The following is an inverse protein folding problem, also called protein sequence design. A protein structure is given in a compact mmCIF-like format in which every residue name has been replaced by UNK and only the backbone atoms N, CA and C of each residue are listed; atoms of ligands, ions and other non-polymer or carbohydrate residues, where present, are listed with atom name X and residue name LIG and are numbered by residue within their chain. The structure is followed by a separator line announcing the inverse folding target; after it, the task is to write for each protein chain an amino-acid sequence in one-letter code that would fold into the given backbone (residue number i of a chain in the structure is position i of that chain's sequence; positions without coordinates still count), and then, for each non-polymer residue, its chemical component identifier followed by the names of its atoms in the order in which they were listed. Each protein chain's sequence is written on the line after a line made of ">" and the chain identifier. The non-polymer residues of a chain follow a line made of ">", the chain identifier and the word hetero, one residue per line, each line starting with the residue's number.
data_IF_326521407196
#
_entry.id   IF_326521407196
#
_cell.length_a   1.000
_cell.length_b   1.000
_cell.length_c   1.000
_cell.angle_alpha   90.00
_cell.angle_beta   90.00
_cell.angle_gamma   90.00
#
_symmetry.space_group_name_H-M   'P 1'
#
loop_
_entity.id
_entity.type
_entity.pdbx_description
1 polymer ?
#
# COMPACT_ATOMS: atom_id res chain seq x y z
N UNK A 1 27.85 -40.29 -91.00
CA UNK A 1 26.45 -40.20 -90.73
C UNK A 1 25.62 -40.78 -89.52
N UNK A 2 25.71 -39.93 -88.93
CA UNK A 2 24.34 -39.70 -88.40
C UNK A 2 24.19 -40.20 -87.11
N UNK A 3 23.61 -39.27 -86.44
CA UNK A 3 23.56 -38.05 -85.59
C UNK A 3 23.52 -37.58 -83.79
N UNK A 4 24.31 -36.68 -83.40
CA UNK A 4 23.83 -36.15 -82.02
C UNK A 4 22.36 -35.92 -81.91
N UNK A 5 22.27 -36.32 -80.99
CA UNK A 5 21.40 -35.50 -80.10
C UNK A 5 21.72 -36.22 -78.89
N UNK A 6 21.92 -34.89 -77.65
CA UNK A 6 22.02 -34.90 -76.22
C UNK A 6 20.98 -33.95 -76.20
N UNK A 7 19.79 -34.56 -75.27
CA UNK A 7 18.81 -33.71 -74.20
C UNK A 7 19.49 -33.47 -73.09
N UNK A 8 20.44 -31.72 -72.91
CA UNK A 8 20.04 -31.37 -71.54
C UNK A 8 19.99 -32.16 -70.24
N UNK A 9 21.38 -32.43 -69.91
CA UNK A 9 21.41 -32.49 -68.17
C UNK A 9 21.21 -30.81 -68.08
N UNK A 10 19.84 -30.30 -67.49
CA UNK A 10 19.62 -29.28 -66.76
C UNK A 10 20.30 -29.02 -65.48
N UNK A 11 21.95 -28.47 -65.79
CA UNK A 11 22.41 -27.98 -64.19
C UNK A 11 21.12 -27.27 -63.61
N UNK A 12 20.39 -28.01 -62.36
CA UNK A 12 19.34 -27.22 -61.64
C UNK A 12 20.70 -26.60 -60.36
N UNK A 13 20.35 -25.62 -60.80
CA UNK A 13 21.53 -24.75 -59.76
C UNK A 13 20.59 -24.49 -58.75
N UNK A 14 20.83 -24.86 -57.81
CA UNK A 14 19.66 -24.77 -56.00
C UNK A 14 19.60 -23.48 -56.06
N UNK A 15 18.33 -23.05 -55.89
CA UNK A 15 17.67 -21.67 -55.51
C UNK A 15 18.19 -21.36 -54.55
N UNK A 16 18.46 -19.99 -54.59
CA UNK A 16 18.84 -19.11 -53.25
C UNK A 16 18.55 -19.75 -51.51
N UNK A 17 17.32 -20.19 -51.76
CA UNK A 17 16.61 -20.07 -50.15
C UNK A 17 16.95 -21.21 -49.91
N UNK A 18 17.58 -22.28 -50.70
CA UNK A 18 18.10 -24.26 -50.52
C UNK A 18 19.45 -23.77 -50.06
N UNK A 19 20.44 -22.59 -50.33
CA UNK A 19 21.41 -22.47 -50.08
C UNK A 19 21.38 -21.66 -49.04
N UNK A 20 20.93 -20.96 -48.86
CA UNK A 20 20.53 -20.50 -47.21
C UNK A 20 19.88 -21.21 -46.30
N UNK A 21 19.41 -22.21 -46.86
CA UNK A 21 18.65 -23.21 -45.84
C UNK A 21 19.89 -24.25 -45.44
N UNK A 22 20.40 -24.59 -46.33
CA UNK A 22 21.89 -25.52 -46.07
C UNK A 22 22.86 -24.90 -45.30
N UNK A 23 22.89 -23.70 -44.95
CA UNK A 23 24.08 -22.92 -44.45
C UNK A 23 23.38 -22.17 -43.08
N UNK A 24 22.71 -22.25 -43.22
CA UNK A 24 21.66 -21.44 -41.70
C UNK A 24 22.13 -22.21 -40.56
N UNK A 25 21.79 -21.95 -39.56
CA UNK A 25 21.87 -22.45 -37.83
C UNK A 25 20.72 -23.37 -37.14
N UNK A 26 19.32 -22.40 -38.04
CA UNK A 26 18.02 -22.86 -37.81
C UNK A 26 18.61 -24.13 -37.85
N UNK A 27 17.62 -25.31 -36.81
CA UNK A 27 17.55 -26.36 -37.17
C UNK A 27 16.42 -26.83 -37.58
N UNK A 28 15.94 -27.95 -38.41
CA UNK A 28 15.02 -28.11 -39.37
C UNK A 28 14.48 -27.67 -41.00
N UNK A 29 15.27 -26.09 -40.71
CA UNK A 29 14.51 -25.60 -42.24
C UNK A 29 15.80 -26.50 -43.66
N UNK A 30 16.88 -26.88 -43.04
CA UNK A 30 17.36 -27.56 -44.20
C UNK A 30 16.66 -28.92 -44.59
N UNK A 31 15.99 -29.25 -43.64
CA UNK A 31 15.36 -31.05 -43.89
C UNK A 31 13.73 -30.57 -44.49
N UNK A 32 12.98 -29.15 -44.96
CA UNK A 32 12.32 -28.57 -45.40
C UNK A 32 12.68 -28.09 -47.08
N UNK A 33 13.57 -27.45 -46.89
CA UNK A 33 13.65 -27.20 -48.28
C UNK A 33 15.14 -27.87 -49.01
N UNK A 34 15.32 -29.09 -48.77
CA UNK A 34 15.59 -29.99 -49.59
C UNK A 34 15.58 -29.78 -51.28
N UNK A 35 16.65 -30.24 -52.02
CA UNK A 35 16.46 -30.61 -53.39
C UNK A 35 15.62 -31.48 -53.56
N UNK A 36 14.54 -31.53 -54.85
CA UNK A 36 13.70 -32.26 -55.44
C UNK A 36 12.22 -32.20 -55.05
N UNK A 37 11.43 -33.18 -55.46
CA UNK A 37 10.52 -33.26 -55.34
C UNK A 37 9.30 -32.93 -54.01
N UNK A 38 8.09 -32.59 -53.71
CA UNK A 38 7.60 -32.18 -52.58
C UNK A 38 7.54 -34.02 -51.80
N UNK A 39 7.75 -34.16 -51.04
CA UNK A 39 7.54 -35.33 -49.82
C UNK A 39 6.85 -35.38 -48.71
N UNK A 40 6.05 -36.35 -48.34
CA UNK A 40 5.71 -36.29 -46.75
C UNK A 40 6.74 -35.93 -45.57
N UNK A 41 7.92 -36.55 -46.17
CA UNK A 41 8.81 -35.74 -44.99
C UNK A 41 9.10 -34.77 -44.59
N UNK A 42 8.91 -34.04 -46.01
CA UNK A 42 9.05 -32.66 -45.80
C UNK A 42 7.93 -31.57 -45.34
N UNK A 43 6.48 -32.30 -45.74
CA UNK A 43 5.78 -31.68 -45.25
C UNK A 43 5.87 -32.01 -43.53
N UNK A 44 5.87 -33.23 -42.87
CA UNK A 44 6.16 -33.52 -41.10
C UNK A 44 7.56 -32.41 -41.02
N UNK A 45 8.46 -32.23 -41.75
CA UNK A 45 9.57 -31.30 -40.95
C UNK A 45 8.84 -30.04 -41.15
N UNK A 46 8.12 -29.63 -41.99
CA UNK A 46 7.61 -27.96 -42.13
C UNK A 46 6.23 -28.00 -40.94
N UNK A 47 5.28 -28.82 -40.55
CA UNK A 47 4.77 -28.93 -39.54
C UNK A 47 5.26 -29.24 -38.17
N UNK A 48 6.56 -29.86 -37.99
CA UNK A 48 7.57 -29.75 -36.59
C UNK A 48 7.87 -28.29 -36.26
N UNK A 49 8.26 -27.76 -37.42
CA UNK A 49 9.37 -26.73 -37.54
C UNK A 49 8.20 -25.50 -36.99
N UNK A 50 7.09 -25.52 -38.11
CA UNK A 50 6.35 -24.53 -37.79
C UNK A 50 5.42 -24.59 -36.04
N UNK A 51 5.06 -25.93 -35.80
CA UNK A 51 5.02 -26.10 -34.42
C UNK A 51 5.49 -25.54 -33.84
N UNK A 52 6.91 -25.85 -33.39
CA UNK A 52 7.84 -25.46 -32.49
C UNK A 52 8.16 -24.06 -32.72
N UNK A 53 8.07 -23.16 -33.67
CA UNK A 53 8.41 -21.72 -33.51
C UNK A 53 6.77 -21.16 -32.94
N UNK A 54 5.81 -21.88 -33.40
CA UNK A 54 4.54 -21.24 -32.64
C UNK A 54 4.55 -21.67 -30.63
N UNK A 55 4.97 -22.60 -30.43
CA UNK A 55 5.71 -22.94 -29.22
C UNK A 55 6.37 -21.91 -28.46
N UNK A 56 7.29 -21.80 -29.13
CA UNK A 56 8.13 -20.75 -28.54
C UNK A 56 7.86 -19.53 -28.60
N UNK A 57 7.08 -18.77 -29.95
CA UNK A 57 6.47 -17.27 -29.68
C UNK A 57 5.04 -17.26 -28.45
N UNK A 58 4.74 -18.36 -28.33
CA UNK A 58 3.41 -18.41 -27.22
C UNK A 58 4.08 -18.27 -25.96
N UNK A 59 5.03 -18.97 -25.64
CA UNK A 59 5.65 -19.55 -24.56
C UNK A 59 6.70 -18.22 -24.11
N UNK A 60 7.57 -17.63 -24.94
CA UNK A 60 8.47 -16.46 -25.22
C UNK A 60 6.98 -15.16 -24.49
N UNK A 61 5.85 -15.01 -25.45
CA UNK A 61 5.19 -14.01 -25.12
C UNK A 61 4.38 -13.89 -23.72
N UNK A 62 4.08 -14.99 -23.35
CA UNK A 62 3.39 -15.57 -21.87
C UNK A 62 4.92 -14.78 -20.67
N UNK A 63 5.99 -15.48 -21.04
CA UNK A 63 7.30 -14.96 -20.11
C UNK A 63 7.56 -13.68 -20.19
N UNK A 64 7.30 -12.75 -20.90
CA UNK A 64 7.49 -11.51 -21.11
C UNK A 64 5.99 -10.66 -20.82
N UNK A 65 5.08 -11.12 -21.12
CA UNK A 65 4.06 -10.81 -20.23
C UNK A 65 3.50 -10.81 -18.45
N UNK A 66 4.45 -11.66 -18.17
CA UNK A 66 4.07 -12.35 -16.68
C UNK A 66 5.52 -11.31 -16.25
N UNK A 67 6.42 -11.18 -16.82
CA UNK A 67 7.74 -10.50 -16.26
C UNK A 67 6.65 -8.56 -16.35
N UNK A 68 6.50 -8.76 -16.92
CA UNK A 68 6.01 -6.95 -17.41
C UNK A 68 4.77 -7.30 -16.48
N UNK A 69 4.18 -8.24 -15.52
CA UNK A 69 3.25 -8.51 -15.21
C UNK A 69 3.68 -7.80 -13.12
N UNK A 70 5.30 -7.83 -13.10
CA UNK A 70 5.96 -6.95 -12.18
C UNK A 70 5.53 -7.81 -10.83
N UNK A 71 5.26 -9.28 -10.65
CA UNK A 71 5.26 -10.47 -9.45
C UNK A 71 6.02 -10.36 -8.93
N UNK A 72 5.71 -10.13 -7.79
CA UNK A 72 6.62 -10.45 -6.47
C UNK A 72 6.22 -11.47 -5.54
N UNK A 73 7.24 -12.04 -5.09
CA UNK A 73 6.95 -13.28 -4.04
C UNK A 73 7.79 -12.81 -2.12
N UNK A 74 6.79 -12.66 -1.25
CA UNK A 74 7.12 -11.88 -0.08
C UNK A 74 7.40 -13.14 0.73
N UNK A 75 8.80 -13.48 1.12
CA UNK A 75 9.57 -14.39 2.39
C UNK A 75 9.39 -13.66 3.55
N UNK A 76 8.40 -14.45 4.41
CA UNK A 76 8.46 -14.27 6.58
C UNK A 76 9.44 -14.70 6.79
N UNK A 77 10.40 -14.53 7.66
CA UNK A 77 11.17 -15.11 8.32
C UNK A 77 11.53 -14.76 9.89
N UNK A 78 11.28 -15.28 10.90
CA UNK A 78 11.56 -15.02 12.39
C UNK A 78 12.97 -15.16 12.56
N UNK A 79 13.66 -13.84 12.95
CA UNK A 79 15.09 -13.86 13.55
C UNK A 79 15.47 -13.33 14.95
N UNK A 80 15.40 -14.03 15.62
CA UNK A 80 16.53 -13.30 17.10
C UNK A 80 17.12 -12.80 17.26
N UNK A 81 17.19 -11.58 17.68
CA UNK A 81 18.11 -9.76 18.07
C UNK A 81 18.51 -10.16 19.68
N UNK A 82 19.47 -10.23 19.59
CA UNK A 82 20.13 -9.94 20.84
C UNK A 82 19.57 -8.11 21.26
N UNK A 83 19.43 -7.02 20.83
CA UNK A 83 18.77 -5.96 20.96
C UNK A 83 17.70 -5.41 20.27
N UNK A 84 17.16 -4.65 20.28
CA UNK A 84 16.40 -4.29 19.76
C UNK A 84 15.68 -2.54 19.97
N UNK A 85 15.06 -2.10 19.46
CA UNK A 85 14.70 -0.87 19.35
C UNK A 85 13.11 -0.59 20.23
N UNK A 86 13.48 -0.54 21.34
CA UNK A 86 11.33 0.19 21.90
C UNK A 86 11.25 1.14 21.15
N UNK A 87 9.82 0.60 20.53
CA UNK A 87 9.06 1.47 20.19
C UNK A 87 8.46 2.43 20.67
N UNK A 88 8.12 3.76 20.12
CA UNK A 88 7.19 4.52 20.99
C UNK A 88 5.70 3.98 21.29
N UNK A 89 5.79 4.78 22.26
CA UNK A 89 4.39 4.08 22.86
C UNK A 89 3.90 5.26 23.56
N UNK A 90 2.78 5.41 22.33
CA UNK A 90 1.68 6.65 22.42
C UNK A 90 0.62 6.43 23.79
N UNK A 91 0.04 7.41 24.14
CA UNK A 91 -1.31 7.13 25.29
C UNK A 91 -2.25 8.13 25.29
N UNK A 92 -3.21 8.04 25.12
CA UNK A 92 -3.78 8.92 25.40
C UNK A 92 -5.14 8.55 26.23
N UNK A 93 -5.90 9.17 27.05
CA UNK A 93 -6.86 9.28 28.00
C UNK A 93 -7.92 9.46 27.15
N UNK A 94 -8.80 8.26 27.13
CA UNK A 94 -10.45 8.64 26.40
C UNK A 94 -11.20 9.66 26.40
N UNK A 95 -11.05 9.96 27.76
CA UNK A 95 -11.54 11.62 28.06
C UNK A 95 -10.91 12.39 27.42
N UNK A 96 -11.11 13.18 26.47
CA UNK A 96 -10.49 14.52 26.25
C UNK A 96 -10.36 15.54 26.63
N UNK A 97 -11.46 16.21 28.07
CA UNK A 97 -11.17 16.91 28.93
C UNK A 97 -11.28 16.55 30.04
N UNK A 98 -10.38 17.71 31.01
CA UNK A 98 -10.85 17.65 32.83
C UNK A 98 -11.97 18.46 32.56
N UNK A 99 -13.35 18.10 33.00
CA UNK A 99 -14.54 18.86 33.68
C UNK A 99 -14.54 19.99 34.61
N UNK A 100 -13.28 19.67 35.20
CA UNK A 100 -12.82 20.88 36.22
C UNK A 100 -11.75 22.15 35.67
N UNK A 101 -11.34 22.02 34.64
CA UNK A 101 -10.19 22.80 33.86
C UNK A 101 -10.94 23.69 32.80
N UNK A 102 -12.59 23.08 32.47
CA UNK A 102 -13.90 24.27 31.61
C UNK A 102 -13.89 25.13 32.31
N UNK A 103 -14.03 26.78 31.40
CA UNK A 103 -14.46 27.45 31.73
C UNK A 103 -15.79 27.95 31.09
N UNK A 104 -16.59 29.00 31.50
CA UNK A 104 -17.44 29.58 31.01
C UNK A 104 -17.26 29.94 29.35
N UNK A 105 -15.64 30.95 28.99
CA UNK A 105 -15.59 31.32 28.02
C UNK A 105 -15.68 29.51 26.94
N UNK A 106 -14.93 28.90 27.44
CA UNK A 106 -14.78 27.45 26.58
C UNK A 106 -16.26 26.82 26.11
N UNK A 107 -17.04 26.90 27.10
CA UNK A 107 -18.11 26.40 26.82
C UNK A 107 -19.28 27.45 26.27
N UNK A 108 -18.93 28.54 26.06
CA UNK A 108 -19.20 29.97 25.10
C UNK A 108 -19.17 29.47 24.00
N UNK A 109 -18.15 28.97 23.69
CA UNK A 109 -17.42 28.83 22.18
C UNK A 109 -17.11 27.12 21.70
N UNK A 110 -16.91 26.03 22.75
CA UNK A 110 -17.08 25.09 22.26
C UNK A 110 -18.15 23.96 22.75
N UNK A 111 -18.94 24.37 23.88
CA UNK A 111 -20.12 23.65 24.45
C UNK A 111 -20.46 22.65 23.90
N UNK A 112 -21.31 22.99 22.46
CA UNK A 112 -21.94 22.48 21.28
C UNK A 112 -20.97 21.13 20.73
N UNK A 113 -19.49 21.53 20.43
CA UNK A 113 -19.02 20.43 20.10
C UNK A 113 -18.12 19.85 20.64
N UNK A 114 -18.20 20.07 22.50
CA UNK A 114 -18.32 19.02 23.65
C UNK A 114 -19.79 18.61 24.11
N UNK A 115 -20.65 18.56 23.33
CA UNK A 115 -22.29 18.29 23.53
C UNK A 115 -22.59 18.16 24.97
N UNK A 116 -22.00 19.28 25.34
CA UNK A 116 -22.25 19.91 27.32
C UNK A 116 -23.60 20.69 26.88
N UNK A 117 -23.56 21.20 25.81
CA UNK A 117 -24.67 22.78 25.08
C UNK A 117 -25.33 22.29 23.58
N UNK A 118 -26.82 22.61 23.96
CA UNK A 118 -27.27 22.89 22.24
C UNK A 118 -26.48 23.92 21.47
N UNK A 119 -27.56 23.97 20.35
CA UNK A 119 -27.19 24.89 20.04
C UNK A 119 -28.05 26.29 20.00
N UNK A 120 -29.12 26.35 21.13
CA UNK A 120 -29.33 27.43 21.89
C UNK A 120 -28.48 27.92 23.14
N UNK A 121 -27.40 27.33 23.38
CA UNK A 121 -26.41 27.48 24.92
C UNK A 121 -27.56 26.85 25.76
N UNK A 122 -28.30 25.43 25.33
CA UNK A 122 -28.64 25.09 26.59
C UNK A 122 -28.47 23.71 27.20
N UNK A 123 -28.31 23.38 28.40
CA UNK A 123 -27.99 22.03 29.09
C UNK A 123 -29.01 20.78 28.49
N UNK A 124 -28.70 19.91 27.57
CA UNK A 124 -29.56 19.17 26.71
C UNK A 124 -29.87 17.85 28.47
N UNK A 125 -31.02 17.53 28.11
CA UNK A 125 -31.50 15.96 28.86
C UNK A 125 -30.90 16.55 30.86
N UNK A 126 -30.76 17.10 31.16
CA UNK A 126 -30.65 18.03 32.98
C UNK A 126 -30.49 16.87 33.80
N UNK A 127 -31.70 15.73 33.55
CA UNK A 127 -32.29 14.43 34.14
C UNK A 127 -31.40 13.55 34.15
N UNK A 128 -30.59 13.29 33.50
CA UNK A 128 -29.62 12.22 33.10
C UNK A 128 -28.09 12.73 33.84
N UNK A 129 -27.70 13.88 34.08
CA UNK A 129 -27.02 14.68 34.51
C UNK A 129 -26.60 13.90 36.89
N UNK A 130 -25.72 13.87 36.98
CA UNK A 130 -25.72 13.89 38.25
C UNK A 130 -25.76 15.73 39.02
N UNK A 131 -26.76 15.35 40.10
CA UNK A 131 -27.15 16.40 40.66
C UNK A 131 -25.66 17.44 40.59
N UNK A 132 -24.83 17.34 41.14
CA UNK A 132 -23.34 18.29 41.79
C UNK A 132 -22.63 18.52 40.53
N UNK A 133 -22.76 17.99 39.36
CA UNK A 133 -21.57 18.05 38.34
C UNK A 133 -23.27 19.15 37.42
N UNK A 134 -24.39 18.68 37.74
CA UNK A 134 -25.14 19.58 37.02
C UNK A 134 -25.29 21.07 37.19
N UNK A 135 -24.87 21.07 38.54
CA UNK A 135 -25.15 22.26 39.08
C UNK A 135 -23.61 23.36 38.85
N UNK A 136 -22.36 22.36 39.11
CA UNK A 136 -21.50 22.85 38.19
C UNK A 136 -21.65 23.71 36.49
N UNK A 137 -22.13 22.89 36.26
CA UNK A 137 -22.27 22.36 34.71
C UNK A 137 -23.32 24.34 34.50
N UNK A 138 -24.50 24.54 35.48
CA UNK A 138 -25.48 25.44 34.97
C UNK A 138 -24.26 27.00 35.78
N UNK A 139 -23.70 26.83 36.64
CA UNK A 139 -22.61 28.11 36.81
C UNK A 139 -21.78 27.95 35.76
N UNK A 140 -21.32 26.92 35.55
CA UNK A 140 -20.57 27.76 33.93
C UNK A 140 -21.13 27.93 32.56
N UNK A 141 -21.76 27.65 32.75
CA UNK A 141 -22.79 28.06 31.46
C UNK A 141 -24.02 29.05 31.73
N UNK A 142 -23.48 30.25 32.83
CA UNK A 142 -24.51 31.44 32.53
C UNK A 142 -24.46 32.06 32.14
N UNK A 143 -24.81 32.35 30.84
CA UNK A 143 -24.36 33.61 29.96
C UNK A 143 -25.02 35.08 29.92
N UNK A 144 -25.86 34.79 31.05
CA UNK A 144 -27.03 36.33 31.57
C UNK A 144 -26.30 37.82 31.22
N UNK A 145 -24.72 37.82 31.45
CA UNK A 145 -24.16 38.85 31.29
C UNK A 145 -22.70 38.32 31.37
N UNK A 146 -22.34 37.31 30.41
CA UNK A 146 -21.15 37.19 30.18
C UNK A 146 -20.47 38.05 28.82
N UNK A 147 -19.55 38.64 29.03
CA UNK A 147 -18.71 38.97 27.34
C UNK A 147 -17.84 38.04 26.71
N UNK A 148 -17.98 37.62 25.87
CA UNK A 148 -16.59 36.33 24.96
C UNK A 148 -15.27 37.34 25.22
N UNK A 149 -14.37 36.09 25.41
CA UNK A 149 -13.77 36.72 25.00
C UNK A 149 -12.83 36.02 23.86
N UNK A 150 -11.31 35.92 23.74
CA UNK A 150 -10.59 35.42 22.52
C UNK A 150 -10.35 33.51 22.79
N UNK A 151 -10.60 32.93 21.65
CA UNK A 151 -10.28 31.54 21.99
C UNK A 151 -9.78 31.08 21.09
N UNK A 152 -9.11 30.08 21.65
CA UNK A 152 -8.08 29.16 20.56
C UNK A 152 -8.39 28.08 20.93
N UNK A 153 -8.40 26.97 19.55
CA UNK A 153 -8.46 25.91 19.90
C UNK A 153 -7.43 24.94 20.43
N UNK A 154 -6.16 25.13 20.07
CA UNK A 154 -5.04 24.85 20.51
C UNK A 154 -5.00 25.17 22.32
N UNK A 155 -5.02 26.27 22.53
CA UNK A 155 -4.87 26.68 23.95
C UNK A 155 -5.78 26.10 24.79
N UNK A 156 -6.92 25.63 23.83
CA UNK A 156 -8.29 25.01 24.62
C UNK A 156 -7.86 23.48 25.05
N UNK A 157 -7.68 22.89 23.90
CA UNK A 157 -6.83 21.94 24.28
C UNK A 157 -5.56 20.91 25.42
N UNK A 158 -5.06 22.35 24.88
CA UNK A 158 -3.40 21.54 25.82
C UNK A 158 -4.03 22.41 27.28
N UNK A 159 -4.84 23.11 27.56
CA UNK A 159 -5.13 23.56 29.38
C UNK A 159 -5.93 22.40 29.35
N UNK A 160 -7.03 22.60 28.66
CA UNK A 160 -8.30 21.49 29.31
C UNK A 160 -7.78 19.90 29.19
N UNK A 161 -7.08 19.20 28.10
CA UNK A 161 -6.51 18.25 28.60
C UNK A 161 -5.91 17.47 29.66
N UNK A 162 -5.68 16.29 29.82
CA UNK A 162 -5.12 15.43 30.95
C UNK A 162 -3.69 15.74 30.91
N UNK A 163 -2.80 16.20 32.25
CA UNK A 163 -1.62 16.68 32.45
C UNK A 163 -1.36 14.69 32.73
N UNK A 164 0.23 14.58 32.09
CA UNK A 164 0.55 13.19 32.76
C UNK A 164 1.22 13.15 33.35
N UNK A 165 1.50 14.33 34.13
CA UNK A 165 1.97 14.40 35.44
C UNK A 165 1.27 13.87 36.89
N UNK A 166 -0.51 14.39 36.21
CA UNK A 166 -1.68 13.72 37.38
C UNK A 166 -1.68 12.14 37.20
N UNK A 167 -1.98 11.91 36.15
CA UNK A 167 -2.28 10.94 35.48
C UNK A 167 -0.90 9.55 36.15
N UNK A 168 0.13 10.04 35.69
CA UNK A 168 1.51 9.17 36.34
C UNK A 168 1.78 8.41 37.36
N UNK A 169 1.40 7.51 37.58
CA UNK A 169 1.73 7.33 39.02
C UNK A 169 2.94 6.59 39.62
N UNK A 170 3.34 5.72 38.26
CA UNK A 170 4.86 5.22 38.96
C UNK A 170 5.50 4.85 37.37
N UNK A 171 6.78 4.43 36.80
CA UNK A 171 7.24 4.93 35.68
C UNK A 171 8.86 3.68 35.70
N UNK A 172 8.86 3.30 35.22
CA UNK A 172 10.24 2.22 35.25
C UNK A 172 10.36 1.70 33.91
N UNK A 173 11.79 1.79 32.91
CA UNK A 173 11.76 1.38 31.94
C UNK A 173 13.13 0.69 32.17
N UNK A 174 13.35 -1.01 31.96
CA UNK A 174 14.23 -1.53 31.66
C UNK A 174 15.50 -1.59 33.25
N UNK A 175 14.21 -1.42 34.38
CA UNK A 175 14.78 -1.23 35.71
C UNK A 175 14.97 0.54 36.16
N UNK A 176 14.75 1.20 35.29
CA UNK A 176 15.67 2.33 35.50
C UNK A 176 14.07 3.63 35.72
N UNK A 177 14.25 3.96 37.23
CA UNK A 177 13.08 5.36 37.16
C UNK A 177 12.89 6.01 35.58
N UNK A 178 11.33 6.17 35.35
CA UNK A 178 11.42 7.41 34.54
C UNK A 178 10.13 8.45 35.09
N UNK A 179 9.91 9.54 34.40
CA UNK A 179 9.00 10.51 34.44
C UNK A 179 8.19 11.29 33.69
N UNK A 180 6.95 11.93 33.60
CA UNK A 180 6.49 12.89 32.71
C UNK A 180 7.26 13.41 31.86
N UNK A 181 8.18 13.81 32.22
CA UNK A 181 8.93 14.75 31.63
C UNK A 181 10.17 13.84 30.11
N UNK A 182 9.86 12.25 30.51
CA UNK A 182 10.29 11.62 29.86
C UNK A 182 9.37 11.36 28.95
N UNK A 183 8.50 12.02 28.51
CA UNK A 183 7.23 11.56 27.38
C UNK A 183 7.22 13.17 26.79
N UNK A 184 6.83 13.39 25.78
CA UNK A 184 6.47 14.53 24.63
C UNK A 184 5.10 14.39 24.43
N UNK A 185 4.48 15.70 24.82
CA UNK A 185 2.71 16.09 24.62
C UNK A 185 3.12 15.62 22.84
N UNK A 186 1.92 15.35 22.44
CA UNK A 186 1.61 15.74 21.15
C UNK A 186 -0.17 15.68 20.67
N UNK A 187 -0.64 16.21 19.62
CA UNK A 187 -2.25 16.53 19.13
C UNK A 187 -2.06 15.18 18.40
N UNK A 188 -3.59 14.86 18.65
CA UNK A 188 -4.13 13.64 17.48
C UNK A 188 -5.30 13.99 17.33
#
# INVERSE_FOLDING_TARGET
>A
MDLKESPSEGSLQPSSIQIFANTSTLHGIRHIFVYGPLTIRRVLWAVAFVGSLGLLLVESSERVSYYFSYQHVTKVDEVVAQSLVFPAVTLCNLNGFRFSRLTTNDLYHAGELLALLDVNLQIPDPHLADPTVLEALRQKANFKHYKPKQFSMLEFLHRVGHDLKDMMLYCKFKGQECGHQDFTTVST
#
